data_IF_136864272647
#
_entry.id   IF_136864272647
#
_cell.length_a   1.000
_cell.length_b   1.000
_cell.length_c   1.000
_cell.angle_alpha   90.00
_cell.angle_beta   90.00
_cell.angle_gamma   90.00
#
_symmetry.space_group_name_H-M   'P 1'
#
loop_
_entity.id
_entity.type
_entity.pdbx_description
1 polymer ?
#
# COMPACT_ATOMS: atom_id res chain seq x y z
N UNK A 1 -22.74 -56.04 40.58
CA UNK A 1 -21.78 -55.40 40.58
C UNK A 1 -20.68 -54.80 39.36
N UNK A 2 -20.50 -53.44 39.21
CA UNK A 2 -20.50 -52.79 37.73
C UNK A 2 -19.04 -52.82 37.34
N UNK A 3 -19.03 -53.08 35.88
CA UNK A 3 -17.99 -52.94 35.37
C UNK A 3 -16.51 -52.23 35.34
N UNK A 4 -15.77 -53.32 34.91
CA UNK A 4 -14.26 -52.02 34.83
C UNK A 4 -14.14 -51.52 34.08
N UNK A 5 -13.41 -49.76 33.86
CA UNK A 5 -13.29 -49.06 32.20
C UNK A 5 -11.71 -48.33 32.58
N UNK A 6 -11.41 -48.18 31.25
CA UNK A 6 -9.46 -48.16 31.56
C UNK A 6 -9.19 -46.79 31.79
N UNK A 7 -8.57 -46.41 32.43
CA UNK A 7 -7.25 -45.87 31.99
C UNK A 7 -7.27 -44.69 31.15
N UNK A 8 -6.30 -43.35 31.77
CA UNK A 8 -5.55 -41.95 31.55
C UNK A 8 -6.48 -41.23 30.51
N UNK A 9 -6.25 -39.66 30.99
CA UNK A 9 -5.45 -38.62 30.36
C UNK A 9 -5.73 -37.62 30.96
N UNK A 10 -4.55 -36.70 30.80
CA UNK A 10 -3.51 -35.54 31.04
C UNK A 10 -4.86 -34.32 31.25
N UNK A 11 -3.90 -33.35 32.18
CA UNK A 11 -3.94 -32.09 32.34
C UNK A 11 -3.79 -31.38 31.09
N UNK A 12 -4.82 -30.58 31.11
CA UNK A 12 -5.00 -29.37 30.07
C UNK A 12 -5.12 -27.94 30.60
N UNK A 13 -4.22 -27.14 31.10
CA UNK A 13 -4.37 -25.73 31.09
C UNK A 13 -4.82 -25.08 30.42
N UNK A 14 -5.96 -24.42 30.23
CA UNK A 14 -6.46 -23.89 29.21
C UNK A 14 -5.25 -21.86 29.02
N UNK A 15 -4.06 -22.17 28.89
CA UNK A 15 -3.99 -20.75 28.90
C UNK A 15 -4.44 -20.26 27.02
N UNK A 16 -5.62 -19.69 27.24
CA UNK A 16 -6.33 -18.66 26.21
C UNK A 16 -4.63 -17.36 26.31
N UNK A 17 -4.15 -17.95 25.92
CA UNK A 17 -3.47 -16.98 25.03
C UNK A 17 -4.14 -15.92 23.66
N UNK A 18 -4.77 -14.91 24.51
CA UNK A 18 -5.08 -13.76 23.97
C UNK A 18 -4.00 -13.25 22.32
N UNK A 19 -4.44 -14.06 21.16
CA UNK A 19 -4.08 -13.45 20.15
C UNK A 19 -4.50 -12.36 19.78
N UNK A 20 -3.76 -11.42 19.57
CA UNK A 20 -4.25 -9.94 19.33
C UNK A 20 -4.15 -10.18 17.89
N UNK A 21 -4.44 -10.87 16.97
CA UNK A 21 -4.60 -10.67 15.93
C UNK A 21 -4.72 -9.09 15.39
N UNK A 22 -3.62 -8.04 15.66
CA UNK A 22 -3.54 -6.80 14.76
C UNK A 22 -3.00 -7.69 13.43
N UNK A 23 -4.03 -7.94 12.37
CA UNK A 23 -3.85 -8.14 10.72
C UNK A 23 -2.35 -7.16 10.65
N UNK A 24 -1.37 -7.40 10.18
CA UNK A 24 -0.32 -6.83 9.76
C UNK A 24 -0.78 -6.14 8.13
N UNK A 25 -0.74 -4.74 8.70
CA UNK A 25 -1.43 -4.09 7.64
C UNK A 25 -0.75 -3.71 6.58
N UNK A 26 -0.05 -5.07 5.85
CA UNK A 26 0.71 -5.04 4.93
C UNK A 26 0.41 -3.64 3.54
N UNK A 27 0.62 -2.57 3.90
CA UNK A 27 -0.01 -1.50 2.94
C UNK A 27 0.87 -0.35 3.55
N UNK A 28 1.14 0.86 1.82
CA UNK A 28 1.62 1.82 1.83
C UNK A 28 0.93 3.15 2.08
N UNK A 29 1.62 4.16 3.23
CA UNK A 29 1.02 5.21 3.47
C UNK A 29 1.57 6.04 2.86
N UNK A 30 0.37 7.20 2.54
CA UNK A 30 0.96 8.63 2.26
C UNK A 30 0.47 9.72 2.95
N UNK A 31 1.77 9.90 3.73
CA UNK A 31 1.09 10.86 5.06
C UNK A 31 0.74 12.70 4.35
N UNK A 32 -0.12 13.25 5.33
CA UNK A 32 -0.30 14.34 4.52
C UNK A 32 1.21 15.22 4.62
N UNK A 33 2.24 15.26 5.19
CA UNK A 33 3.61 15.50 4.94
C UNK A 33 3.74 15.23 3.75
N UNK A 34 3.56 14.21 3.21
CA UNK A 34 3.98 13.42 1.77
C UNK A 34 5.22 12.12 2.02
N UNK A 35 5.29 12.37 3.55
CA UNK A 35 6.17 10.71 3.69
C UNK A 35 5.39 9.69 2.99
N UNK A 36 6.09 8.85 2.80
CA UNK A 36 5.49 7.70 2.10
C UNK A 36 6.11 6.45 2.88
N UNK A 37 5.07 6.03 3.89
CA UNK A 37 5.26 4.92 4.67
C UNK A 37 5.28 3.28 4.60
N UNK A 38 6.23 2.43 4.48
CA UNK A 38 5.78 1.15 5.14
C UNK A 38 4.75 0.80 5.99
N UNK A 39 4.68 -0.53 5.91
CA UNK A 39 3.73 -1.37 6.99
C UNK A 39 4.23 -1.20 8.37
N UNK A 40 4.96 -1.17 8.54
CA UNK A 40 6.13 -0.63 9.83
C UNK A 40 6.21 0.38 10.31
N UNK A 41 5.45 1.94 9.47
CA UNK A 41 5.42 3.23 9.83
C UNK A 41 7.29 3.59 8.96
N UNK A 42 8.06 3.08 8.67
CA UNK A 42 9.33 3.28 8.62
C UNK A 42 8.91 4.46 7.28
N UNK A 43 9.83 5.47 6.97
CA UNK A 43 9.83 6.66 5.45
C UNK A 43 10.30 5.74 4.68
N UNK A 44 9.54 4.87 3.75
CA UNK A 44 10.96 4.39 2.33
C UNK A 44 10.71 5.51 1.39
N UNK A 45 10.64 6.65 1.25
CA UNK A 45 10.08 7.61 0.12
C UNK A 45 9.59 8.92 0.46
N UNK A 46 9.40 10.27 -0.37
CA UNK A 46 8.44 11.41 -0.07
C UNK A 46 8.27 11.54 -1.23
N UNK A 47 6.77 12.04 -1.50
CA UNK A 47 6.53 13.07 -2.72
C UNK A 47 6.25 14.43 -2.34
N UNK A 48 6.35 15.64 -2.72
CA UNK A 48 6.44 16.66 -2.68
C UNK A 48 5.16 17.01 -3.39
N UNK A 49 4.70 18.78 -3.09
CA UNK A 49 3.80 19.31 -3.60
C UNK A 49 3.75 19.14 -4.53
N UNK A 50 5.30 19.61 -5.69
CA UNK A 50 5.41 19.60 -7.01
C UNK A 50 5.68 18.62 -7.45
N UNK A 51 4.95 17.12 -7.01
CA UNK A 51 4.68 15.92 -7.78
C UNK A 51 6.32 15.10 -7.45
N UNK A 52 7.22 15.11 -6.77
CA UNK A 52 8.54 14.72 -7.29
C UNK A 52 8.58 13.61 -6.13
N UNK A 53 8.55 12.68 -6.55
CA UNK A 53 9.07 11.67 -5.93
C UNK A 53 10.35 11.10 -5.79
N UNK A 54 10.73 10.51 -4.02
CA UNK A 54 11.65 10.48 -3.83
C UNK A 54 12.00 9.31 -3.02
N UNK A 55 13.23 8.57 -3.24
CA UNK A 55 13.48 7.63 -2.35
C UNK A 55 13.60 7.96 -0.97
N UNK A 56 14.23 6.91 -0.20
CA UNK A 56 14.73 7.24 1.23
C UNK A 56 15.89 8.07 1.35
N UNK A 57 16.62 7.68 0.32
CA UNK A 57 17.98 8.31 0.27
C UNK A 57 18.04 9.96 -0.11
N UNK A 58 16.77 10.68 -0.93
CA UNK A 58 16.41 11.87 -1.25
C UNK A 58 16.79 11.46 -2.70
N UNK A 59 17.23 10.68 -3.60
CA UNK A 59 17.17 10.85 -4.80
C UNK A 59 16.05 10.25 -5.46
N UNK A 60 16.07 11.60 -6.59
CA UNK A 60 14.04 11.58 -7.18
C UNK A 60 14.08 10.21 -8.31
N UNK A 61 13.43 9.68 -8.23
CA UNK A 61 13.49 7.89 -8.75
C UNK A 61 11.59 8.08 -9.81
N UNK A 62 10.84 9.12 -9.15
CA UNK A 62 9.48 9.55 -10.37
C UNK A 62 9.27 10.77 -10.29
N UNK A 63 8.12 11.32 -11.23
CA UNK A 63 7.15 12.66 -10.71
C UNK A 63 6.03 12.43 -11.95
N UNK A 64 4.98 13.26 -11.31
CA UNK A 64 3.68 13.24 -12.16
C UNK A 64 3.81 14.46 -12.67
N UNK A 65 3.52 14.18 -14.13
CA UNK A 65 3.49 15.49 -15.10
C UNK A 65 2.33 16.42 -15.25
N UNK A 66 2.27 17.33 -15.71
CA UNK A 66 0.71 18.16 -15.67
C UNK A 66 -0.32 17.54 -16.32
N UNK A 67 0.00 16.18 -17.10
CA UNK A 67 -1.34 15.72 -17.84
C UNK A 67 -1.76 14.12 -16.61
N UNK A 68 -0.86 14.34 -15.18
CA UNK A 68 -1.34 13.29 -14.37
C UNK A 68 -0.43 12.12 -14.45
N UNK A 69 0.33 11.84 -15.53
CA UNK A 69 1.25 10.55 -15.76
C UNK A 69 2.27 10.61 -14.85
N UNK A 70 2.47 9.40 -14.39
CA UNK A 70 3.60 9.01 -13.38
C UNK A 70 4.85 8.78 -14.58
N UNK A 71 5.98 9.41 -14.22
CA UNK A 71 6.99 9.00 -15.33
C UNK A 71 8.39 8.79 -14.47
N UNK A 72 8.95 7.56 -14.87
CA UNK A 72 10.32 6.75 -14.16
C UNK A 72 11.51 7.83 -14.45
N UNK A 73 11.79 8.68 -13.30
CA UNK A 73 12.54 9.84 -13.97
C UNK A 73 14.16 9.28 -14.24
N UNK A 74 14.77 8.21 -14.01
CA UNK A 74 15.66 7.61 -14.84
C UNK A 74 15.69 7.39 -16.58
N UNK A 75 14.47 7.13 -16.72
CA UNK A 75 14.06 6.35 -18.23
C UNK A 75 13.26 7.53 -19.42
N UNK A 76 12.56 8.26 -18.37
CA UNK A 76 11.74 9.18 -18.66
C UNK A 76 9.91 8.65 -19.34
N UNK A 77 10.34 7.23 -19.19
CA UNK A 77 9.13 6.68 -19.72
C UNK A 77 7.92 6.52 -18.54
N UNK A 78 6.84 6.52 -19.28
CA UNK A 78 5.75 6.55 -18.71
C UNK A 78 5.11 4.98 -18.12
N UNK A 79 5.14 5.18 -16.48
CA UNK A 79 4.82 3.90 -15.81
C UNK A 79 2.93 3.69 -15.87
N UNK A 80 2.60 5.05 -16.14
CA UNK A 80 0.73 5.04 -15.75
C UNK A 80 0.61 6.11 -15.43
N UNK A 81 -0.61 6.53 -15.30
CA UNK A 81 -1.43 7.61 -15.05
C UNK A 81 -2.65 7.48 -14.32
N UNK A 82 -2.70 8.77 -13.45
CA UNK A 82 -4.26 9.15 -13.10
C UNK A 82 -5.11 9.00 -14.11
N UNK A 83 -6.75 8.36 -13.86
CA UNK A 83 -7.73 8.44 -14.62
C UNK A 83 -8.43 10.02 -14.23
N UNK A 84 -9.18 9.95 -15.23
CA UNK A 84 -9.74 11.95 -15.25
C UNK A 84 -10.52 12.17 -13.93
N UNK A 85 -11.23 11.00 -13.41
CA UNK A 85 -12.34 11.32 -12.15
C UNK A 85 -11.36 11.08 -11.31
N UNK A 86 -9.86 11.00 -10.97
CA UNK A 86 -9.29 11.17 -9.66
C UNK A 86 -9.66 9.86 -9.13
N UNK A 87 -10.09 8.95 -9.41
CA UNK A 87 -10.40 7.45 -8.60
C UNK A 87 -9.80 6.18 -9.02
N UNK A 88 -9.50 6.25 -10.83
CA UNK A 88 -8.99 5.29 -10.83
C UNK A 88 -7.25 5.29 -11.27
N UNK A 89 -6.54 4.40 -11.41
CA UNK A 89 -5.03 4.49 -11.57
C UNK A 89 -5.10 3.29 -13.15
N UNK A 90 -4.10 3.86 -13.77
CA UNK A 90 -3.85 3.08 -15.29
C UNK A 90 -2.13 2.60 -15.29
N UNK A 91 -1.90 1.33 -15.39
CA UNK A 91 -0.76 1.33 -16.04
C UNK A 91 -0.04 1.49 -17.22
N UNK A 92 0.97 1.85 -17.36
CA UNK A 92 1.40 1.94 -19.35
C UNK A 92 0.86 1.22 -20.65
N UNK A 93 0.15 0.34 -19.81
CA UNK A 93 -0.74 -0.67 -20.98
C UNK A 93 -1.72 0.45 -21.20
N UNK A 94 -2.51 0.74 -20.28
CA UNK A 94 -3.64 1.36 -20.28
C UNK A 94 -4.61 0.34 -19.61
N UNK A 95 -4.13 -0.66 -18.85
CA UNK A 95 -5.00 -1.29 -17.58
C UNK A 95 -4.99 -0.51 -16.59
N UNK A 96 -6.66 -1.46 -15.67
CA UNK A 96 -6.63 -0.74 -14.88
C UNK A 96 -5.74 -1.50 -13.04
N UNK A 97 -5.21 -0.42 -12.52
CA UNK A 97 -4.04 -1.30 -11.68
C UNK A 97 -4.52 -0.73 -10.47
N UNK A 98 -4.86 0.29 -10.06
CA UNK A 98 -5.64 0.15 -8.51
C UNK A 98 -6.83 1.68 -8.68
N UNK A 99 -7.64 1.44 -7.71
CA UNK A 99 -8.87 1.78 -7.47
C UNK A 99 -9.00 2.76 -6.03
N UNK A 100 -9.24 4.17 -6.31
CA UNK A 100 -9.79 4.31 -4.78
C UNK A 100 -10.93 5.21 -4.49
N UNK A 101 -11.19 4.92 -3.07
CA UNK A 101 -12.36 5.40 -2.51
C UNK A 101 -12.13 6.14 -1.27
N UNK A 102 -12.47 7.64 -1.28
CA UNK A 102 -12.88 8.26 -0.68
C UNK A 102 -13.20 7.45 0.90
N UNK A 103 -12.36 7.96 2.37
CA UNK A 103 -12.94 7.70 3.68
C UNK A 103 -12.16 9.01 4.55
N UNK A 104 -13.13 9.49 4.61
CA UNK A 104 -12.81 10.74 5.65
C UNK A 104 -11.49 11.45 5.20
N UNK A 105 -10.65 12.14 5.98
CA UNK A 105 -9.02 12.73 5.75
C UNK A 105 -8.26 11.54 5.03
N UNK A 106 -8.78 10.57 4.52
CA UNK A 106 -8.04 9.74 3.71
C UNK A 106 -8.34 8.82 2.04
N UNK A 107 -7.87 8.57 1.53
CA UNK A 107 -8.39 7.94 0.13
C UNK A 107 -7.54 6.56 0.35
N UNK A 108 -8.32 5.33 0.50
CA UNK A 108 -8.15 4.30 0.43
C UNK A 108 -7.78 3.55 -1.40
N UNK A 109 -6.98 2.43 -1.16
CA UNK A 109 -6.08 2.32 -2.59
C UNK A 109 -6.55 0.63 -2.65
N UNK A 110 -6.91 0.38 -3.34
CA UNK A 110 -7.32 -1.20 -3.68
C UNK A 110 -6.93 -1.81 -5.16
N UNK A 111 -6.27 -2.57 -5.09
CA UNK A 111 -6.33 -3.47 -6.42
C UNK A 111 -7.34 -3.79 -7.21
N UNK A 112 -6.63 -4.16 -8.26
CA UNK A 112 -8.15 -4.96 -9.00
C UNK A 112 -9.03 -5.98 -8.41
N UNK A 113 -8.09 -6.86 -7.74
CA UNK A 113 -8.68 -7.45 -6.88
C UNK A 113 -9.89 -7.13 -5.88
N UNK A 114 -9.73 -5.97 -5.38
CA UNK A 114 -10.33 -5.49 -4.02
C UNK A 114 -9.90 -5.31 -2.96
N UNK A 115 -8.60 -5.59 -2.89
CA UNK A 115 -7.46 -6.13 -1.74
C UNK A 115 -6.65 -4.52 -1.46
N UNK A 116 -7.08 -4.46 0.00
CA UNK A 116 -6.68 -2.49 -0.24
C UNK A 116 -5.20 -2.63 -0.23
N UNK A 117 -4.23 -2.12 -0.84
CA UNK A 117 -2.56 -1.66 -0.95
C UNK A 117 -2.31 -0.83 -0.21
N UNK A 118 -2.91 0.18 -0.21
CA UNK A 118 -2.81 1.79 0.87
C UNK A 118 -3.78 2.63 1.03
N UNK A 119 -3.30 3.37 1.51
CA UNK A 119 -3.79 4.64 1.64
C UNK A 119 -2.95 6.19 1.54
N UNK A 120 -3.66 7.32 1.40
CA UNK A 120 -3.50 8.11 0.83
C UNK A 120 -3.85 9.47 1.53
N UNK A 121 -3.80 10.62 2.14
CA UNK A 121 -3.99 11.68 2.97
C UNK A 121 -4.74 12.52 1.27
N UNK A 122 -6.28 13.26 2.04
CA UNK A 122 -7.24 13.27 0.86
C UNK A 122 -6.43 14.45 0.24
N UNK A 123 -5.80 14.98 1.04
CA UNK A 123 -4.88 15.78 0.18
C UNK A 123 -3.74 15.99 -0.78
N UNK A 124 -3.63 14.79 -1.11
CA UNK A 124 -2.24 14.34 -1.57
C UNK A 124 -2.88 13.36 -2.50
N UNK A 125 -4.53 13.23 -3.13
CA UNK A 125 -4.88 12.08 -3.72
C UNK A 125 -4.00 12.26 -5.03
N UNK A 126 -3.68 13.45 -5.72
CA UNK A 126 -3.41 13.56 -7.10
C UNK A 126 -1.79 12.59 -6.92
N UNK A 127 -1.43 12.29 -5.83
CA UNK A 127 0.18 12.01 -5.59
C UNK A 127 -0.01 10.64 -5.40
N UNK A 128 -1.42 9.60 -5.06
CA UNK A 128 -1.70 8.38 -4.94
C UNK A 128 -0.79 7.40 -6.10
N UNK A 129 -0.35 7.74 -7.19
CA UNK A 129 -0.31 6.99 -8.25
C UNK A 129 1.19 6.96 -7.75
N UNK A 130 1.81 8.10 -6.54
CA UNK A 130 3.41 7.57 -6.35
C UNK A 130 3.67 5.89 -5.44
N UNK A 131 2.40 5.53 -5.27
CA UNK A 131 2.25 4.18 -4.40
C UNK A 131 2.78 2.92 -5.52
N UNK A 132 2.83 3.10 -6.79
CA UNK A 132 3.19 2.36 -7.83
C UNK A 132 4.56 2.08 -8.00
N UNK A 133 4.95 3.22 -7.81
CA UNK A 133 6.91 3.19 -7.79
C UNK A 133 7.20 2.29 -7.00
N UNK A 134 6.57 1.98 -5.63
CA UNK A 134 7.12 1.51 -4.26
C UNK A 134 6.42 0.03 -4.11
N UNK A 135 5.19 -0.50 -5.50
CA UNK A 135 4.90 -1.75 -5.52
C UNK A 135 5.53 -2.27 -6.19
N UNK A 136 6.15 -1.49 -7.55
CA UNK A 136 6.85 -1.87 -8.59
C UNK A 136 8.31 -3.01 -7.94
N UNK A 137 9.35 -1.68 -7.21
CA UNK A 137 10.27 -2.61 -6.52
C UNK A 137 9.96 -3.80 -5.64
N UNK A 138 8.60 -4.23 -5.37
CA UNK A 138 8.69 -5.48 -4.62
C UNK A 138 8.58 -6.71 -6.16
N UNK A 139 8.09 -6.51 -7.53
CA UNK A 139 7.77 -7.34 -8.42
C UNK A 139 8.83 -7.46 -8.85
N UNK A 140 10.10 -7.13 -8.78
CA UNK A 140 11.30 -7.19 -9.28
C UNK A 140 12.54 -8.01 -8.54
N UNK A 141 12.05 -8.70 -7.38
CA UNK A 141 12.94 -9.58 -6.30
C UNK A 141 12.19 -10.52 -5.77
N UNK A 142 11.17 -11.09 -6.67
CA UNK A 142 10.22 -12.51 -6.25
C UNK A 142 10.74 -13.55 -7.19
#
# INVERSE_FOLDING_TARGET
MKSFSHIFLLLGLLSVSLSTMAQSRNYKHIAQSGEIKDEKGLTIGTVSKDQIIKDFNGQKIAFIDNQGNLIDAKTNKKMGRMGKDGKNYYNAEGELEFKMKDNGNTCEIFNAAGKKIGDVHSSLKASACALACFQEKHRKHS
#
